data_IF_251405252678
#
_entry.id   IF_251405252678
#
_cell.length_a   1.000
_cell.length_b   1.000
_cell.length_c   1.000
_cell.angle_alpha   90.00
_cell.angle_beta   90.00
_cell.angle_gamma   90.00
#
_symmetry.space_group_name_H-M   'P 1'
#
loop_
_entity.id
_entity.type
_entity.pdbx_description
1 polymer ?
#
# COMPACT_ATOMS: atom_id res chain seq x y z
N UNK A 1 14.37 -1.85 -40.76
CA UNK A 1 14.99 -2.96 -39.99
C UNK A 1 15.99 -2.57 -39.44
N UNK A 2 15.98 -1.83 -38.18
CA UNK A 2 17.00 -1.65 -36.63
C UNK A 2 16.28 -0.96 -35.47
N UNK A 3 16.49 -1.61 -34.86
CA UNK A 3 15.88 -1.89 -33.78
C UNK A 3 16.05 -0.74 -32.57
N UNK A 4 15.52 0.28 -31.67
CA UNK A 4 16.05 1.57 -31.60
C UNK A 4 16.06 1.21 -30.12
N UNK A 5 16.95 0.39 -29.49
CA UNK A 5 17.35 -0.61 -28.03
C UNK A 5 18.18 0.38 -26.96
N UNK A 6 17.73 1.62 -27.22
CA UNK A 6 18.29 2.39 -25.95
C UNK A 6 17.45 3.65 -25.88
N UNK A 7 16.45 2.99 -24.76
CA UNK A 7 15.40 4.25 -24.48
C UNK A 7 15.33 3.76 -22.87
N UNK A 8 15.48 2.60 -22.88
CA UNK A 8 15.57 1.89 -21.31
C UNK A 8 16.89 1.63 -20.23
N UNK A 9 17.78 2.70 -20.49
CA UNK A 9 18.95 3.18 -19.41
C UNK A 9 18.41 2.81 -18.11
N UNK A 10 18.82 2.18 -17.20
CA UNK A 10 18.81 2.67 -15.57
C UNK A 10 18.77 3.56 -14.91
N UNK A 11 19.77 4.41 -15.75
CA UNK A 11 19.47 6.08 -14.82
C UNK A 11 18.13 6.83 -15.30
N UNK A 12 16.90 6.14 -16.25
CA UNK A 12 15.57 6.67 -16.29
C UNK A 12 15.15 6.40 -15.10
N UNK A 13 15.19 5.36 -13.96
CA UNK A 13 14.78 5.10 -12.63
C UNK A 13 15.19 5.92 -11.58
N UNK A 14 16.55 6.56 -11.98
CA UNK A 14 17.06 7.23 -10.82
C UNK A 14 16.63 8.88 -10.56
N UNK A 15 16.34 9.42 -11.82
CA UNK A 15 15.81 10.83 -11.47
C UNK A 15 14.43 10.95 -11.23
N UNK A 16 13.63 10.17 -11.72
CA UNK A 16 12.00 10.06 -11.35
C UNK A 16 11.52 9.09 -10.15
N UNK A 17 11.76 9.58 -9.10
CA UNK A 17 10.92 8.27 -8.06
C UNK A 17 9.94 7.65 -8.53
N UNK A 18 9.39 6.11 -8.46
CA UNK A 18 8.80 5.70 -8.54
C UNK A 18 7.35 6.32 -7.84
N UNK A 19 6.19 5.95 -8.50
CA UNK A 19 4.97 6.78 -7.89
C UNK A 19 5.17 5.82 -6.38
N UNK A 20 5.12 5.07 -6.00
CA UNK A 20 5.65 4.28 -4.66
C UNK A 20 6.35 5.51 -3.98
N UNK A 21 7.68 5.53 -4.39
CA UNK A 21 8.52 6.63 -3.88
C UNK A 21 7.90 7.96 -3.34
N UNK A 22 7.64 8.34 -4.24
CA UNK A 22 6.99 10.17 -4.18
C UNK A 22 5.66 10.25 -3.00
N UNK A 23 4.90 9.03 -2.84
CA UNK A 23 3.73 8.96 -2.15
C UNK A 23 4.27 8.55 -0.74
N UNK A 24 5.60 7.59 -0.87
CA UNK A 24 5.88 7.29 1.07
C UNK A 24 6.64 8.49 1.28
N UNK A 25 7.32 9.48 0.14
CA UNK A 25 8.11 10.61 1.06
C UNK A 25 6.91 11.57 1.25
N UNK A 26 5.66 12.20 1.17
CA UNK A 26 4.53 12.56 1.08
C UNK A 26 4.26 12.44 2.61
N UNK A 27 3.65 10.88 2.74
CA UNK A 27 2.89 10.28 3.64
C UNK A 27 3.47 9.84 4.79
N UNK A 28 4.69 9.49 4.92
CA UNK A 28 5.43 8.95 6.04
C UNK A 28 5.77 9.42 6.77
N UNK A 29 6.24 10.69 6.88
CA UNK A 29 6.35 12.38 7.28
C UNK A 29 5.05 12.47 8.50
N UNK A 30 4.33 12.71 8.09
CA UNK A 30 3.41 12.65 9.14
C UNK A 30 2.64 11.45 10.09
N UNK A 31 3.18 9.93 9.08
CA UNK A 31 2.74 8.80 9.72
C UNK A 31 3.73 8.88 11.10
N UNK A 32 5.19 9.20 10.63
CA UNK A 32 6.37 8.70 11.48
C UNK A 32 6.16 9.91 12.76
N UNK A 33 5.42 11.21 12.73
CA UNK A 33 5.20 12.29 13.76
C UNK A 33 3.44 11.38 14.61
N UNK A 34 2.82 11.58 13.47
CA UNK A 34 1.44 11.30 14.49
C UNK A 34 1.63 9.70 15.31
N UNK A 35 2.02 8.61 14.89
CA UNK A 35 2.43 7.24 15.57
C UNK A 35 3.91 7.27 16.07
N UNK A 36 4.72 7.98 16.18
CA UNK A 36 5.95 7.71 16.67
C UNK A 36 6.55 6.40 16.61
N UNK A 37 6.49 5.65 15.81
CA UNK A 37 6.98 4.47 15.87
C UNK A 37 8.39 4.78 16.39
N UNK A 38 9.06 3.32 16.54
CA UNK A 38 10.77 3.35 16.99
C UNK A 38 11.24 2.50 16.23
N UNK A 39 10.28 1.33 15.43
CA UNK A 39 10.78 0.02 14.61
C UNK A 39 9.07 0.26 14.14
N UNK A 40 9.75 -0.72 12.74
CA UNK A 40 8.43 -0.63 11.51
C UNK A 40 8.99 -2.34 10.81
N UNK A 41 7.80 -2.66 10.42
CA UNK A 41 7.91 -3.63 9.51
C UNK A 41 7.28 -3.06 8.37
N UNK A 42 7.93 -3.37 6.99
CA UNK A 42 6.50 -3.26 5.92
C UNK A 42 6.32 -4.72 5.09
N UNK A 43 5.10 -5.24 4.97
CA UNK A 43 4.62 -6.48 4.57
C UNK A 43 4.78 -6.43 3.05
N UNK A 44 4.70 -7.04 2.38
CA UNK A 44 4.58 -7.09 0.52
C UNK A 44 5.32 -5.61 0.09
N UNK A 45 6.57 -5.43 0.85
CA UNK A 45 7.30 -3.98 0.38
C UNK A 45 7.88 -3.24 -0.70
N UNK A 46 7.81 -4.45 -1.65
CA UNK A 46 8.02 -4.62 -2.99
C UNK A 46 9.56 -4.24 -2.93
N UNK A 47 10.32 -2.80 -3.50
CA UNK A 47 11.20 -2.31 -3.32
C UNK A 47 11.87 -1.87 -2.28
N UNK A 48 11.19 -1.84 -1.01
CA UNK A 48 11.47 -1.44 -0.01
C UNK A 48 11.23 0.15 0.27
N UNK A 49 10.42 1.06 -1.01
CA UNK A 49 10.26 2.90 -0.39
C UNK A 49 10.08 3.10 0.63
N UNK A 50 8.58 2.61 1.02
CA UNK A 50 8.07 3.01 2.61
C UNK A 50 9.41 2.70 3.82
N UNK A 51 9.61 1.21 3.74
CA UNK A 51 10.60 1.38 5.00
C UNK A 51 11.89 2.22 4.74
N UNK A 52 12.56 2.75 3.67
CA UNK A 52 13.42 3.76 3.38
C UNK A 52 12.50 4.96 3.69
N UNK A 53 11.52 5.33 3.40
CA UNK A 53 11.13 6.71 3.94
C UNK A 53 11.04 6.91 5.36
N UNK A 54 10.37 5.73 6.39
CA UNK A 54 10.55 5.63 7.29
C UNK A 54 12.03 5.87 8.32
N UNK A 55 13.02 5.46 7.28
CA UNK A 55 14.28 5.71 8.28
C UNK A 55 14.54 6.89 8.32
N UNK A 56 14.12 7.24 6.74
CA UNK A 56 14.41 8.66 6.34
C UNK A 56 14.26 9.88 7.38
N UNK A 57 12.61 9.40 7.68
CA UNK A 57 11.96 10.11 8.91
C UNK A 57 12.23 10.36 10.24
N UNK A 58 13.46 8.96 10.52
CA UNK A 58 14.43 8.94 11.77
C UNK A 58 13.39 7.58 12.34
N UNK A 59 12.75 6.93 11.76
CA UNK A 59 12.67 5.65 12.62
C UNK A 59 13.89 4.68 12.59
N UNK A 60 14.65 4.16 13.88
CA UNK A 60 15.63 3.66 13.97
C UNK A 60 15.76 2.32 13.47
N UNK A 61 14.53 1.15 13.24
CA UNK A 61 14.47 0.11 12.39
C UNK A 61 13.28 -0.02 12.17
N UNK A 62 13.75 0.10 10.63
CA UNK A 62 12.70 -0.58 9.66
C UNK A 62 13.15 -1.45 8.32
N UNK A 63 11.65 -2.47 8.63
CA UNK A 63 12.63 -3.87 7.64
C UNK A 63 11.10 -3.67 6.51
N UNK A 64 11.67 -4.32 5.62
CA UNK A 64 10.27 -4.76 4.87
C UNK A 64 10.40 -6.11 4.32
N UNK A 65 9.83 -6.65 3.98
CA UNK A 65 9.11 -8.31 3.71
C UNK A 65 8.71 -8.60 2.13
N UNK A 66 9.44 -9.21 1.78
CA UNK A 66 8.28 -9.17 -0.29
C UNK A 66 9.29 -10.66 -0.95
N UNK A 67 9.07 -11.21 -1.80
CA UNK A 67 9.51 -12.14 -2.57
C UNK A 67 10.43 -11.92 -2.69
N UNK A 68 11.32 -13.43 -3.61
CA UNK A 68 12.89 -12.97 -4.17
C UNK A 68 13.26 -11.44 -4.91
N UNK A 69 12.44 -10.89 -5.32
CA UNK A 69 13.04 -9.41 -5.85
C UNK A 69 13.37 -8.35 -4.76
N UNK A 70 13.30 -9.10 -4.02
CA UNK A 70 14.03 -8.23 -2.46
C UNK A 70 15.08 -8.22 -2.36
N UNK A 71 16.05 -9.30 -2.66
CA UNK A 71 17.46 -9.03 -3.42
C UNK A 71 18.22 -8.49 -4.23
N UNK A 72 17.17 -7.97 -5.28
CA UNK A 72 17.35 -6.93 -6.36
C UNK A 72 16.55 -5.56 -5.85
N UNK A 73 16.57 -5.44 -4.42
CA UNK A 73 16.54 -4.38 -4.40
C UNK A 73 17.70 -3.05 -3.67
N UNK A 74 17.72 -2.08 -4.74
CA UNK A 74 18.83 -0.76 -4.10
C UNK A 74 18.02 0.22 -3.30
N UNK A 75 17.10 -0.21 -2.88
CA UNK A 75 16.64 0.86 -1.91
C UNK A 75 17.34 1.08 -0.65
N UNK A 76 17.35 -0.16 0.19
CA UNK A 76 17.41 -0.66 1.65
C UNK A 76 18.63 -1.81 0.99
N UNK A 77 18.92 -2.27 2.46
CA UNK A 77 20.29 -3.48 2.20
C UNK A 77 19.42 -4.75 2.30
N UNK A 78 19.78 -5.24 0.90
CA UNK A 78 19.57 -6.94 1.27
C UNK A 78 19.96 -7.57 2.23
N UNK A 79 18.87 -8.72 3.10
CA UNK A 79 19.52 -9.48 3.94
C UNK A 79 19.54 -8.57 5.36
N UNK A 80 19.53 -7.44 5.46
CA UNK A 80 19.70 -6.78 6.88
C UNK A 80 18.23 -5.72 7.05
N UNK A 81 17.89 -5.15 5.87
CA UNK A 81 16.97 -4.43 6.21
C UNK A 81 15.88 -4.79 5.87
N UNK A 82 15.92 -5.67 4.22
CA UNK A 82 14.70 -6.38 3.50
C UNK A 82 14.86 -7.96 3.30
N UNK A 83 13.57 -8.39 3.67
CA UNK A 83 13.69 -9.97 4.30
C UNK A 83 12.64 -11.06 3.11
N UNK A 84 13.19 -12.05 2.63
CA UNK A 84 12.47 -12.76 2.03
C UNK A 84 11.15 -13.44 2.17
N UNK A 85 10.29 -13.37 1.82
CA UNK A 85 8.90 -14.52 1.92
C UNK A 85 7.95 -14.41 1.18
N UNK A 86 7.88 -15.72 0.41
CA UNK A 86 6.98 -15.40 -0.87
C UNK A 86 5.47 -16.07 -0.15
N UNK A 87 4.48 -14.86 0.20
CA UNK A 87 3.16 -15.36 0.91
C UNK A 87 2.45 -15.81 0.00
N UNK A 88 2.26 -16.03 -1.41
CA UNK A 88 1.93 -17.14 -2.37
C UNK A 88 2.11 -18.44 -1.53
N UNK A 89 3.54 -18.87 -1.70
CA UNK A 89 3.30 -20.65 -1.29
C UNK A 89 3.95 -20.65 -0.24
N UNK A 90 3.60 -19.86 0.71
CA UNK A 90 3.88 -20.23 2.27
C UNK A 90 2.75 -21.29 2.63
N UNK A 91 3.22 -22.05 3.75
CA UNK A 91 2.49 -22.73 4.15
C UNK A 91 1.84 -21.86 5.05
N UNK A 92 0.50 -22.05 5.70
CA UNK A 92 -0.04 -21.37 7.08
C UNK A 92 -0.03 -21.80 8.49
N UNK A 93 0.45 -21.23 9.46
CA UNK A 93 0.36 -19.76 9.57
C UNK A 93 1.32 -19.02 9.18
N UNK A 94 1.64 -18.00 8.49
CA UNK A 94 3.01 -17.30 8.57
C UNK A 94 3.35 -16.53 9.05
N UNK A 95 4.52 -16.81 8.56
CA UNK A 95 6.05 -16.52 9.83
C UNK A 95 6.96 -16.51 9.17
N UNK A 96 7.34 -15.09 8.22
CA UNK A 96 8.42 -14.59 8.19
C UNK A 96 9.89 -14.94 9.27
N UNK A 97 10.82 -15.03 8.52
CA UNK A 97 12.34 -15.06 9.79
C UNK A 97 12.72 -13.71 9.76
N UNK A 98 11.80 -13.27 10.93
CA UNK A 98 12.63 -11.48 11.14
C UNK A 98 13.36 -11.32 12.23
N UNK A 99 14.21 -10.04 12.24
CA UNK A 99 15.31 -9.95 13.52
C UNK A 99 14.16 -9.85 14.79
N UNK A 100 13.40 -9.35 14.98
CA UNK A 100 12.46 -9.43 15.79
C UNK A 100 11.10 -9.59 15.68
N UNK A 101 10.35 -10.17 16.97
CA UNK A 101 9.23 -10.50 16.95
C UNK A 101 8.02 -9.88 17.12
N UNK A 102 8.69 -8.59 17.26
CA UNK A 102 7.46 -7.86 17.60
C UNK A 102 8.00 -6.17 16.65
N UNK A 103 7.15 -5.62 16.41
CA UNK A 103 7.34 -3.91 16.03
C UNK A 103 6.39 -3.03 16.53
N UNK A 104 6.60 -1.43 16.56
CA UNK A 104 5.83 -0.60 16.95
C UNK A 104 4.69 -0.40 16.48
N UNK A 105 4.98 -0.71 14.69
CA UNK A 105 3.87 -0.31 13.52
C UNK A 105 4.54 -1.23 12.14
N UNK A 106 3.12 -2.12 11.72
CA UNK A 106 3.00 -2.96 10.58
C UNK A 106 2.78 -1.82 9.64
N UNK A 107 2.95 -1.89 8.60
CA UNK A 107 2.53 -1.52 7.15
C UNK A 107 2.12 -2.36 6.04
N UNK A 108 1.46 -1.93 5.25
CA UNK A 108 1.32 -2.82 4.33
C UNK A 108 0.65 -2.05 3.11
N UNK A 109 0.81 -2.10 1.91
CA UNK A 109 0.42 -0.80 1.13
C UNK A 109 0.19 -1.43 -0.77
N UNK A 110 -0.61 -1.82 -0.75
CA UNK A 110 -1.16 -2.37 -1.86
C UNK A 110 -0.60 -3.73 -2.27
N UNK A 111 -1.09 -4.10 -1.50
CA UNK A 111 -0.33 -5.74 -1.27
C UNK A 111 -1.37 -6.96 -1.05
N UNK A 112 -2.35 -6.59 -0.19
CA UNK A 112 -3.16 -7.78 0.17
C UNK A 112 -4.31 -8.23 -0.60
N UNK A 113 -4.37 -7.25 -1.69
CA UNK A 113 -5.19 -7.38 -2.84
C UNK A 113 -4.39 -8.84 -3.99
N UNK A 114 -3.14 -8.96 -3.63
CA UNK A 114 -2.67 -9.65 -4.23
C UNK A 114 -2.82 -11.34 -3.28
N UNK A 115 -3.42 -11.40 -2.06
CA UNK A 115 -3.16 -12.86 -1.62
C UNK A 115 -4.88 -13.11 -1.72
N UNK A 116 -4.67 -14.31 -1.81
CA UNK A 116 -6.35 -15.34 -1.93
C UNK A 116 -6.90 -15.11 -0.97
N UNK A 117 -8.21 -15.12 -1.22
CA UNK A 117 -9.09 -14.48 0.00
C UNK A 117 -9.19 -15.41 1.32
N UNK A 118 -9.46 -16.89 0.84
CA UNK A 118 -9.24 -18.08 1.76
C UNK A 118 -7.38 -17.86 2.95
N UNK A 119 -6.73 -16.65 2.35
CA UNK A 119 -5.64 -16.82 3.51
C UNK A 119 -5.54 -14.84 3.76
N UNK A 120 -6.58 -14.92 3.38
CA UNK A 120 -6.64 -13.19 4.49
C UNK A 120 -6.78 -13.19 5.49
N UNK A 121 -7.04 -14.27 6.49
CA UNK A 121 -7.73 -14.49 7.74
C UNK A 121 -6.26 -14.62 8.40
N UNK A 122 -5.23 -16.21 7.91
CA UNK A 122 -3.79 -15.63 8.19
C UNK A 122 -3.13 -14.67 8.11
N UNK A 123 -3.14 -13.59 7.05
CA UNK A 123 -2.49 -12.50 7.09
C UNK A 123 -2.68 -11.62 7.97
N UNK A 124 -4.15 -10.99 8.39
CA UNK A 124 -4.37 -10.29 9.37
C UNK A 124 -3.76 -11.23 10.99
N UNK A 125 -3.84 -12.02 10.54
CA UNK A 125 -3.44 -12.68 11.79
C UNK A 125 -1.67 -12.51 11.76
N UNK A 126 -0.89 -12.33 11.20
CA UNK A 126 0.74 -12.45 11.28
C UNK A 126 0.61 -10.78 11.32
N UNK A 127 -0.24 -9.86 10.74
CA UNK A 127 -0.34 -8.52 11.29
C UNK A 127 0.04 -8.02 12.42
N UNK A 128 -1.14 -8.84 13.25
CA UNK A 128 -1.54 -8.61 14.54
C UNK A 128 -0.68 -9.08 15.63
N UNK A 129 -0.23 -10.26 15.33
CA UNK A 129 1.35 -10.72 16.08
C UNK A 129 2.60 -10.33 15.56
N UNK A 130 2.72 -9.21 15.23
CA UNK A 130 4.15 -8.13 14.60
C UNK A 130 3.92 -6.78 15.30
N UNK A 131 2.53 -6.39 15.67
CA UNK A 131 2.64 -4.72 16.10
C UNK A 131 0.95 -4.54 16.68
N UNK A 132 0.78 -3.86 17.34
CA UNK A 132 -0.26 -3.22 18.18
C UNK A 132 -0.74 -1.60 17.13
N UNK A 133 -0.01 -1.67 16.18
CA UNK A 133 -0.51 -0.63 15.46
C UNK A 133 -0.13 -0.77 13.98
N UNK A 134 -1.30 -1.07 13.14
CA UNK A 134 -0.92 -1.89 11.46
C UNK A 134 -1.97 -0.13 10.96
N UNK A 135 -0.75 -0.30 9.52
CA UNK A 135 -1.90 0.72 8.47
C UNK A 135 -1.29 0.23 7.05
N UNK A 136 -2.51 -0.29 6.89
CA UNK A 136 -3.06 -1.06 5.90
C UNK A 136 -3.61 -0.24 4.85
N UNK A 137 -3.47 -0.56 3.67
CA UNK A 137 -4.26 -0.16 1.86
C UNK A 137 -4.11 -1.22 1.28
N UNK A 138 -4.86 -1.61 0.61
CA UNK A 138 -5.51 -2.96 -0.12
C UNK A 138 -6.28 -2.04 -1.26
N UNK A 139 -6.19 -3.02 -2.44
CA UNK A 139 -7.08 -2.50 -3.84
C UNK A 139 -8.98 -2.68 -3.02
N UNK A 140 -9.64 -1.67 -3.81
CA UNK A 140 -10.67 -1.93 -3.96
C UNK A 140 -11.31 -2.73 -4.91
N UNK A 141 -12.82 -3.21 -4.80
CA UNK A 141 -13.11 -4.05 -5.97
C UNK A 141 -13.28 -2.71 -7.40
N UNK A 142 -12.99 -3.65 -8.20
CA UNK A 142 -12.36 -2.92 -9.67
C UNK A 142 -11.43 -1.78 -9.54
N UNK A 143 -10.54 -1.82 -8.38
CA UNK A 143 -9.63 -0.63 -8.85
C UNK A 143 -8.37 -0.85 -10.10
N UNK A 144 -8.85 -2.64 -10.83
CA UNK A 144 -7.78 -2.77 -11.52
C UNK A 144 -6.42 -2.69 -11.31
N UNK A 145 -5.39 -3.85 -11.85
CA UNK A 145 -3.99 -3.94 -11.46
C UNK A 145 -3.59 -4.87 -12.07
N UNK A 146 -2.43 -5.62 -11.81
CA UNK A 146 -1.55 -7.26 -12.08
C UNK A 146 -1.82 -8.00 -11.49
N UNK A 147 -3.00 -8.60 -11.72
CA UNK A 147 -2.74 -10.25 -10.74
C UNK A 147 -3.56 -9.37 -9.07
N UNK A 148 -4.85 -8.90 -9.60
CA UNK A 148 -5.65 -9.11 -8.03
C UNK A 148 -6.22 -9.88 -8.13
N UNK A 149 -6.30 -11.15 -6.86
CA UNK A 149 -7.09 -11.95 -6.67
C UNK A 149 -8.17 -11.64 -5.52
N UNK A 150 -8.32 -10.46 -4.63
CA UNK A 150 -8.62 -10.48 -3.21
C UNK A 150 -9.39 -8.28 -3.22
N UNK A 151 -9.60 -8.01 -4.11
CA UNK A 151 -10.34 -6.52 -4.49
C UNK A 151 -11.10 -6.31 -3.28
N UNK A 152 -10.79 -5.88 -2.09
CA UNK A 152 -11.65 -5.93 -0.84
C UNK A 152 -12.35 -4.19 -0.46
N UNK A 153 -13.03 -3.94 0.27
CA UNK A 153 -13.57 -2.51 0.76
C UNK A 153 -12.78 -2.53 1.75
N UNK A 154 -12.73 -1.60 2.62
CA UNK A 154 -11.41 -1.26 3.45
C UNK A 154 -12.50 -2.26 4.98
N UNK A 155 -13.80 -1.97 4.70
CA UNK A 155 -14.56 -2.47 5.86
C UNK A 155 -14.53 -3.87 6.28
N UNK A 156 -14.53 -4.64 4.69
CA UNK A 156 -13.58 -5.76 5.39
C UNK A 156 -12.43 -6.48 5.70
N UNK A 157 -11.53 -5.48 5.99
CA UNK A 157 -10.56 -5.65 5.82
C UNK A 157 -10.51 -5.16 8.13
N UNK A 158 -11.36 -4.58 8.11
CA UNK A 158 -11.63 -3.46 9.22
C UNK A 158 -12.56 -4.56 10.10
N UNK A 159 -13.33 -5.25 9.94
CA UNK A 159 -14.03 -6.51 10.22
C UNK A 159 -12.64 -7.59 10.86
N UNK A 160 -12.24 -7.88 9.66
CA UNK A 160 -10.79 -8.63 9.98
C UNK A 160 -10.06 -8.26 11.80
N UNK A 161 -9.66 -6.81 11.58
CA UNK A 161 -8.61 -6.52 12.44
C UNK A 161 -9.48 -6.36 13.88
N UNK A 162 -10.89 -6.06 13.50
CA UNK A 162 -12.19 -5.44 14.58
C UNK A 162 -12.14 -7.10 15.27
N UNK A 163 -12.25 -8.41 14.46
CA UNK A 163 -12.54 -9.47 15.19
C UNK A 163 -11.36 -10.28 15.86
N UNK A 164 -9.90 -9.32 15.78
CA UNK A 164 -8.63 -9.57 16.91
C UNK A 164 -8.69 -8.60 17.85
N UNK A 165 -9.49 -7.37 18.01
CA UNK A 165 -9.74 -6.54 18.88
C UNK A 165 -9.15 -5.34 18.59
N UNK A 166 -8.85 -5.06 17.42
CA UNK A 166 -8.15 -3.59 16.69
C UNK A 166 -9.37 -2.73 16.42
N UNK A 167 -9.48 -1.30 17.09
CA UNK A 167 -9.98 -0.81 16.27
C UNK A 167 -9.81 0.21 14.90
N UNK A 168 -10.48 0.26 14.35
CA UNK A 168 -10.37 1.11 12.58
C UNK A 168 -10.08 2.94 12.89
N UNK A 169 -8.82 3.30 12.47
CA UNK A 169 -9.06 4.99 12.51
C UNK A 169 -8.84 5.51 10.83
N UNK A 170 -9.89 6.03 10.45
CA UNK A 170 -9.76 6.96 9.22
C UNK A 170 -8.48 8.06 9.56
N UNK A 171 -7.36 7.65 9.51
CA UNK A 171 -6.38 9.03 9.85
C UNK A 171 -6.23 9.56 8.82
N UNK A 172 -5.38 8.85 7.19
CA UNK A 172 -4.71 9.81 6.05
C UNK A 172 -5.66 10.33 5.43
N UNK A 173 -6.78 9.33 4.84
CA UNK A 173 -8.37 10.14 3.76
C UNK A 173 -8.47 12.29 4.54
N UNK A 174 -8.37 12.09 5.41
CA UNK A 174 -8.57 13.81 5.53
C UNK A 174 -7.51 14.63 5.80
N UNK A 175 -6.35 14.28 5.29
CA UNK A 175 -5.22 15.07 4.89
C UNK A 175 -4.64 14.52 3.57
N UNK A 176 -4.17 13.64 2.83
CA UNK A 176 -4.03 13.48 1.72
C UNK A 176 -5.07 13.16 0.41
N UNK A 177 -6.41 13.09 0.71
CA UNK A 177 -7.27 12.99 -0.23
C UNK A 177 -7.47 13.97 -1.61
N UNK A 178 -6.80 15.06 -1.04
CA UNK A 178 -6.79 16.06 -2.13
C UNK A 178 -5.15 16.25 -2.70
N UNK A 179 -4.39 15.63 -2.07
CA UNK A 179 -2.56 16.41 -2.31
C UNK A 179 -2.35 15.21 -3.26
N UNK A 180 -1.84 16.08 -4.69
CA UNK A 180 -1.15 16.00 -5.92
C UNK A 180 0.15 14.77 -5.86
N UNK A 181 0.88 15.25 -4.71
CA UNK A 181 2.55 14.08 -4.45
C UNK A 181 1.74 12.47 -4.04
N UNK A 182 0.66 12.13 -3.60
CA UNK A 182 -0.38 10.94 -3.33
C UNK A 182 -0.66 10.28 -4.50
N UNK A 183 -0.20 9.21 -4.79
CA UNK A 183 -1.72 8.69 -5.84
C UNK A 183 -2.73 7.89 -5.10
N UNK A 184 -3.74 8.50 -5.77
CA UNK A 184 -5.04 8.50 -5.36
C UNK A 184 -5.49 7.36 -4.30
N UNK A 185 -4.85 5.38 -4.91
CA UNK A 185 -5.09 5.04 -4.20
C UNK A 185 -4.70 4.44 -2.89
N UNK A 186 -3.26 5.26 -2.62
CA UNK A 186 -2.65 5.12 -0.91
C UNK A 186 -3.35 6.40 -0.30
N UNK A 187 -3.86 7.46 -0.95
CA UNK A 187 -4.85 8.48 -0.36
C UNK A 187 -6.04 7.16 -0.05
N UNK A 188 -6.82 7.09 -0.78
CA UNK A 188 -7.75 5.89 -0.56
C UNK A 188 -7.77 5.02 0.09
N UNK A 189 -6.90 3.84 0.16
CA UNK A 189 -7.32 2.76 0.45
C UNK A 189 -6.66 2.64 2.12
N UNK A 190 -5.45 3.82 2.54
CA UNK A 190 -4.81 3.54 3.42
C UNK A 190 -5.44 4.08 4.90
N UNK A 191 -5.67 2.92 5.46
CA UNK A 191 -6.30 3.25 7.12
C UNK A 191 -5.41 2.76 8.32
N UNK A 192 -5.76 3.14 9.79
CA UNK A 192 -4.53 2.56 10.83
C UNK A 192 -5.84 1.96 11.47
N UNK A 193 -5.39 0.88 11.90
CA UNK A 193 -5.63 -0.12 13.03
C UNK A 193 -4.83 0.36 14.56
N UNK A 194 -5.57 -0.01 15.32
CA UNK A 194 -4.96 0.20 17.06
C UNK A 194 -5.41 -0.76 17.80
N UNK A 195 -5.21 -1.62 18.50
CA UNK A 195 -5.11 -2.62 19.19
C UNK A 195 -6.05 -2.47 20.32
N UNK A 196 -7.32 -2.77 20.88
CA UNK A 196 -7.87 -1.43 21.88
C UNK A 196 -8.29 -0.95 21.16
N UNK A 197 -8.82 0.32 21.77
CA UNK A 197 -9.08 1.78 21.49
C UNK A 197 -8.10 2.20 20.35
N UNK A 198 -8.62 3.29 19.99
CA UNK A 198 -8.22 4.58 18.46
C UNK A 198 -7.61 5.64 20.14
N UNK A 199 -6.15 5.98 20.09
CA UNK A 199 -5.64 6.84 21.11
C UNK A 199 -5.93 8.19 21.35
N UNK A 200 -6.41 8.70 22.16
CA UNK A 200 -7.43 10.06 22.23
C UNK A 200 -6.57 11.35 21.31
N UNK A 201 -5.68 11.18 21.42
CA UNK A 201 -4.44 12.05 20.52
C UNK A 201 -4.72 11.89 19.13
N UNK A 202 -4.82 10.64 18.70
CA UNK A 202 -5.22 10.41 17.51
C UNK A 202 -6.42 10.81 16.62
N UNK A 203 -7.43 10.22 17.93
CA UNK A 203 -8.64 10.77 17.35
C UNK A 203 -9.13 12.11 17.42
N UNK A 204 -8.33 13.12 18.17
CA UNK A 204 -8.13 14.63 18.34
C UNK A 204 -7.89 14.90 16.87
N UNK A 205 -7.11 14.59 16.13
CA UNK A 205 -6.08 14.50 14.94
C UNK A 205 -6.64 14.19 13.59
N UNK A 206 -7.31 12.95 13.51
CA UNK A 206 -8.25 12.56 12.73
C UNK A 206 -10.28 13.21 12.65
N UNK A 207 -10.05 14.42 13.51
CA UNK A 207 -11.12 15.16 13.65
C UNK A 207 -12.39 14.06 13.89
N UNK A 208 -13.07 15.12 15.29
CA UNK A 208 -14.25 14.17 15.85
C UNK A 208 -15.29 13.96 14.96
N UNK A 209 -15.48 14.36 13.52
CA UNK A 209 -16.52 13.95 12.71
C UNK A 209 -16.00 12.99 11.85
N UNK A 210 -14.70 12.87 11.47
CA UNK A 210 -14.35 11.38 10.73
C UNK A 210 -13.80 10.33 11.63
N UNK A 211 -13.51 10.54 13.28
CA UNK A 211 -13.03 9.60 14.18
C UNK A 211 -15.13 9.01 14.49
N UNK A 212 -15.99 9.79 14.18
CA UNK A 212 -17.20 8.85 14.84
C UNK A 212 -17.65 7.99 13.37
N UNK A 213 -16.51 7.83 12.30
CA UNK A 213 -17.22 6.66 11.23
C UNK A 213 -16.53 5.46 11.76
N UNK A 214 -15.70 5.32 12.66
CA UNK A 214 -14.63 4.40 13.33
C UNK A 214 -15.57 3.03 13.48
N UNK A 215 -16.27 2.34 13.54
CA UNK A 215 -16.66 1.27 13.64
C UNK A 215 -16.81 0.67 12.35
N UNK A 216 -16.86 1.52 11.37
CA UNK A 216 -16.90 1.05 10.09
C UNK A 216 -16.53 2.01 8.89
N UNK A 217 -14.89 1.89 8.65
CA UNK A 217 -14.79 2.86 7.54
C UNK A 217 -15.65 2.95 6.14
N UNK A 218 -15.92 3.96 5.81
CA UNK A 218 -16.60 4.40 4.44
C UNK A 218 -16.19 3.71 3.22
N UNK A 219 -17.12 2.97 2.60
CA UNK A 219 -16.81 2.68 1.63
C UNK A 219 -17.14 4.11 0.09
N UNK A 220 -15.59 4.55 0.18
CA UNK A 220 -15.42 5.86 -1.14
C UNK A 220 -14.77 5.41 -1.77
N UNK A 221 -14.76 6.34 -2.78
CA UNK A 221 -13.79 6.01 -4.29
C UNK A 221 -13.49 7.59 -4.27
N UNK A 222 -12.55 7.28 -4.73
CA UNK A 222 -11.44 9.22 -4.82
C UNK A 222 -11.63 9.22 -6.42
N UNK A 223 -12.24 10.70 -7.02
CA UNK A 223 -12.21 11.58 -7.89
C UNK A 223 -11.57 10.63 -8.71
N UNK A 224 -10.16 10.96 -8.83
CA UNK A 224 -9.41 10.60 -9.73
C UNK A 224 -9.42 9.15 -10.11
N UNK A 225 -9.37 8.04 -9.36
CA UNK A 225 -9.92 6.67 -9.63
C UNK A 225 -11.17 6.86 -10.37
N UNK A 226 -11.98 7.27 -9.81
CA UNK A 226 -13.23 7.08 -10.72
C UNK A 226 -12.96 7.39 -12.05
N UNK A 227 -12.73 8.53 -12.33
CA UNK A 227 -12.43 9.13 -13.36
C UNK A 227 -11.61 8.03 -14.28
N UNK A 228 -10.47 7.85 -13.64
CA UNK A 228 -9.33 6.97 -14.61
C UNK A 228 -10.68 5.32 -15.20
N UNK A 229 -11.35 5.39 -14.20
CA UNK A 229 -12.20 3.95 -14.30
C UNK A 229 -13.29 4.48 -15.66
N UNK A 230 -13.95 5.26 -15.69
CA UNK A 230 -14.89 5.87 -16.41
C UNK A 230 -14.77 7.50 -17.30
N UNK A 231 -13.47 7.29 -17.83
CA UNK A 231 -12.91 8.05 -18.99
C UNK A 231 -14.02 8.63 -19.72
N UNK A 232 -13.96 10.04 -20.00
CA UNK A 232 -14.86 10.80 -20.77
C UNK A 232 -15.41 10.36 -22.31
N UNK A 233 -16.38 9.91 -22.98
CA UNK A 233 -17.17 9.49 -24.08
C UNK A 233 -15.28 10.15 -24.93
N UNK A 234 -15.22 11.13 -24.97
CA UNK A 234 -14.19 11.65 -25.80
C UNK A 234 -12.65 10.87 -25.80
N UNK A 235 -12.37 10.79 -24.92
CA UNK A 235 -11.05 9.72 -24.49
C UNK A 235 -11.72 8.56 -24.92
N UNK A 236 -12.72 7.81 -24.67
CA UNK A 236 -13.23 6.52 -24.99
C UNK A 236 -13.08 6.47 -26.73
N UNK A 237 -13.62 7.88 -27.40
CA UNK A 237 -14.01 7.82 -29.13
C UNK A 237 -12.61 7.26 -29.63
N UNK A 238 -11.57 8.54 -28.94
CA UNK A 238 -10.44 8.81 -29.37
C UNK A 238 -8.97 7.57 -29.55
N UNK A 239 -9.09 6.68 -28.20
CA UNK A 239 -8.59 5.20 -28.28
C UNK A 239 -9.25 4.13 -29.11
N UNK A 240 -10.75 4.09 -29.33
CA UNK A 240 -11.36 3.55 -30.46
C UNK A 240 -10.83 3.50 -31.75
N UNK A 241 -10.87 5.15 -32.23
CA UNK A 241 -9.64 5.18 -33.25
C UNK A 241 -8.85 5.04 -33.44
N UNK A 242 -7.72 5.00 -32.85
CA UNK A 242 -6.51 5.04 -32.58
C UNK A 242 -6.36 3.31 -32.86
N UNK A 243 -7.25 2.24 -31.45
CA UNK A 243 -6.75 1.13 -32.18
C UNK A 243 -7.34 0.86 -33.47
N UNK A 244 -8.16 0.99 -33.74
CA UNK A 244 -8.67 0.65 -35.32
C UNK A 244 -7.84 1.00 -36.36
N UNK A 245 -7.36 2.17 -36.11
CA UNK A 245 -6.34 2.76 -36.91
C UNK A 245 -4.85 1.72 -37.58
N UNK A 246 -4.74 1.73 -35.69
CA UNK A 246 -2.95 0.25 -35.47
C UNK A 246 -3.33 -0.68 -36.54
N UNK A 247 -4.85 -1.24 -36.02
CA UNK A 247 -5.21 -2.55 -36.52
C UNK A 247 -5.50 -2.65 -38.03
N UNK A 248 -5.90 -1.24 -38.85
CA UNK A 248 -5.62 -1.13 -40.29
C UNK A 248 -4.53 -1.00 -40.73
N UNK A 249 -3.42 -0.80 -39.78
CA UNK A 249 -1.69 -0.44 -40.43
C UNK A 249 -1.09 -1.98 -40.38
N UNK A 250 -1.42 -2.65 -39.41
CA UNK A 250 -0.79 -3.81 -39.65
C UNK A 250 -1.59 -4.91 -40.18
N UNK A 251 -2.65 -4.51 -41.12
CA UNK A 251 -3.13 -5.45 -42.03
C UNK A 251 -3.26 -5.32 -43.23
N UNK A 252 -2.71 -3.69 -43.55
CA UNK A 252 -3.11 -3.34 -45.00
C UNK A 252 -1.80 -3.01 -45.51
#
# INVERSE_FOLDING_TARGET
>A
MSTNSALYDSDFYTQQGSASDISARAMVPFLAEALKPRSMVDIGCGMGFWPRAFAQAGVPVCHGVDGAWTHTGTVLTPGKDLFEYDFGQAEMPFSPSLPQARYDLVTSFEFVEHIAPGRADALVDLFCSLADIVALGGAIPHQSGVHHVNEQWADYWSEKFAARGYACCDLLRPVFWDNPEVEPWYAQNTLVYFKGEVPAAISEQAGKAWAKLATRPARIVHPDLWDYAHPPLTVRRAAFNLARAVKRAAFG
#
